data_IF_133188062130
#
_entry.id   IF_133188062130
#
_cell.length_a   1.000
_cell.length_b   1.000
_cell.length_c   1.000
_cell.angle_alpha   90.00
_cell.angle_beta   90.00
_cell.angle_gamma   90.00
#
_symmetry.space_group_name_H-M   'P 1'
#
loop_
_entity.id
_entity.type
_entity.pdbx_description
1 polymer ?
#
# COMPACT_ATOMS: atom_id res chain seq x y z
N UNK A 1 8.10 -16.85 -19.34
CA UNK A 1 7.72 -16.76 -18.00
C UNK A 1 6.64 -15.52 -17.76
N UNK A 2 5.57 -14.88 -18.01
CA UNK A 2 4.87 -13.96 -17.31
C UNK A 2 5.52 -13.41 -16.47
N UNK A 3 4.64 -12.78 -15.85
CA UNK A 3 4.67 -11.61 -14.21
C UNK A 3 4.07 -12.41 -13.71
N UNK A 4 2.76 -13.15 -13.66
CA UNK A 4 1.92 -13.67 -13.24
C UNK A 4 2.48 -14.77 -12.03
N UNK A 5 3.67 -15.37 -12.74
CA UNK A 5 4.86 -16.09 -12.00
C UNK A 5 5.23 -15.76 -10.46
N UNK A 6 5.60 -14.23 -10.84
CA UNK A 6 6.17 -13.51 -9.52
C UNK A 6 5.46 -13.48 -8.41
N UNK A 7 4.34 -13.62 -8.33
CA UNK A 7 3.39 -13.46 -7.36
C UNK A 7 2.72 -14.76 -6.81
N UNK A 8 3.81 -15.77 -7.40
CA UNK A 8 3.01 -16.73 -6.54
C UNK A 8 3.42 -17.14 -5.69
N UNK A 9 2.57 -17.20 -4.38
CA UNK A 9 2.44 -18.11 -3.38
C UNK A 9 3.10 -17.38 -2.05
N UNK A 10 4.31 -16.68 -2.33
CA UNK A 10 4.87 -16.33 -0.40
C UNK A 10 4.81 -14.51 -1.01
N UNK A 11 4.72 -13.69 -2.08
CA UNK A 11 4.26 -12.25 -2.05
C UNK A 11 3.24 -11.69 -1.75
N UNK A 12 2.23 -12.32 -1.66
CA UNK A 12 0.81 -11.42 -1.31
C UNK A 12 -0.12 -12.07 -0.14
N UNK A 13 -0.30 -11.14 0.86
CA UNK A 13 -1.15 -11.53 1.82
C UNK A 13 -2.54 -10.99 1.71
N UNK A 14 -3.56 -11.18 1.96
CA UNK A 14 -4.93 -10.70 2.14
C UNK A 14 -4.95 -10.79 3.56
N UNK A 15 -5.49 -9.69 3.95
CA UNK A 15 -6.69 -9.69 5.31
C UNK A 15 -7.81 -9.45 4.78
N UNK A 16 -8.78 -10.36 5.64
CA UNK A 16 -10.31 -10.09 5.56
C UNK A 16 -10.92 -9.80 6.57
N UNK A 17 -12.44 -9.82 6.20
CA UNK A 17 -13.26 -9.33 7.39
C UNK A 17 -13.98 -10.52 8.06
N UNK A 18 -13.85 -11.45 7.29
CA UNK A 18 -14.65 -12.82 7.61
C UNK A 18 -13.56 -14.09 7.20
N UNK A 19 -13.83 -15.19 7.94
CA UNK A 19 -13.35 -17.13 7.36
C UNK A 19 -14.12 -17.13 6.69
N UNK A 20 -15.10 -16.90 6.23
CA UNK A 20 -15.61 -17.33 5.25
C UNK A 20 -14.92 -16.60 3.90
N UNK A 21 -14.23 -15.41 3.71
CA UNK A 21 -13.62 -14.86 2.77
C UNK A 21 -12.22 -15.51 2.49
N UNK A 22 -11.61 -15.79 3.95
CA UNK A 22 -10.56 -16.47 4.07
C UNK A 22 -10.03 -17.73 3.32
N UNK A 23 -11.46 -18.65 3.60
CA UNK A 23 -11.65 -20.37 2.37
C UNK A 23 -11.83 -19.71 1.02
N UNK A 24 -12.65 -18.52 0.75
CA UNK A 24 -13.05 -18.75 -0.63
C UNK A 24 -11.58 -18.24 -1.37
N UNK A 25 -10.88 -17.09 -0.91
CA UNK A 25 -9.05 -17.01 -1.25
C UNK A 25 -8.37 -18.09 -1.10
N UNK A 26 -8.66 -19.27 -0.06
CA UNK A 26 -7.38 -20.18 -0.06
C UNK A 26 -8.06 -21.35 -1.08
N UNK A 27 -9.25 -21.20 -1.54
CA UNK A 27 -9.69 -22.05 -2.63
C UNK A 27 -9.48 -21.60 -3.83
N UNK A 28 -8.59 -20.14 -4.09
CA UNK A 28 -8.91 -19.73 -5.15
C UNK A 28 -7.06 -19.54 -5.18
N UNK A 29 -5.98 -20.42 -4.11
CA UNK A 29 -4.74 -20.34 -3.97
C UNK A 29 -4.20 -19.24 -3.67
N UNK A 30 -4.93 -18.09 -2.84
CA UNK A 30 -4.50 -16.73 -2.32
C UNK A 30 -4.18 -17.27 -0.77
N UNK A 31 -3.18 -16.64 -0.32
CA UNK A 31 -3.07 -16.49 1.20
C UNK A 31 -3.51 -15.86 1.78
N UNK A 32 -4.57 -16.10 2.92
CA UNK A 32 -5.64 -15.11 3.11
C UNK A 32 -5.60 -15.59 5.01
N UNK A 33 -6.10 -14.36 6.15
CA UNK A 33 -6.16 -14.44 7.26
C UNK A 33 -7.44 -13.52 7.03
N UNK A 34 -7.65 -13.51 8.60
CA UNK A 34 -8.73 -12.64 9.11
C UNK A 34 -8.56 -12.92 10.76
N UNK A 35 -9.08 -11.39 11.37
CA UNK A 35 -9.44 -11.41 12.42
C UNK A 35 -10.84 -11.60 12.83
N UNK A 36 -10.92 -11.47 14.17
CA UNK A 36 -12.52 -12.03 14.38
C UNK A 36 -13.46 -10.99 14.24
N UNK A 37 -13.29 -9.59 13.43
CA UNK A 37 -14.19 -8.62 13.42
C UNK A 37 -13.17 -7.88 12.02
N UNK A 38 -13.98 -7.06 11.32
CA UNK A 38 -13.31 -6.42 10.47
C UNK A 38 -12.91 -4.92 11.15
N UNK A 39 -13.80 -4.89 12.67
CA UNK A 39 -14.24 -3.44 13.47
C UNK A 39 -12.13 -3.77 14.20
N UNK A 40 -12.00 -5.01 14.33
CA UNK A 40 -11.11 -5.57 15.51
C UNK A 40 -9.65 -4.58 14.98
N UNK A 41 -8.75 -3.38 15.86
CA UNK A 41 -7.79 -3.40 15.83
C UNK A 41 -6.92 -4.21 14.89
N UNK A 42 -6.15 -4.14 14.09
CA UNK A 42 -5.37 -5.22 13.69
C UNK A 42 -3.70 -5.12 14.79
N UNK A 43 -3.89 -6.11 15.35
CA UNK A 43 -2.02 -5.92 16.12
C UNK A 43 -0.74 -5.59 15.21
N UNK A 44 -0.31 -4.25 15.17
CA UNK A 44 0.38 -4.41 14.74
C UNK A 44 1.62 -4.98 15.21
N UNK A 45 2.09 -5.59 15.83
CA UNK A 45 2.94 -6.72 16.08
C UNK A 45 3.02 -8.08 15.58
N UNK A 46 2.05 -8.56 14.75
CA UNK A 46 1.21 -9.24 13.93
C UNK A 46 1.37 -8.66 12.38
N UNK A 47 1.38 -7.56 12.29
CA UNK A 47 1.88 -7.01 11.21
C UNK A 47 3.13 -7.06 10.79
N UNK A 48 3.79 -6.42 11.90
CA UNK A 48 5.37 -6.62 11.60
C UNK A 48 6.46 -7.72 11.16
N UNK A 49 5.49 -8.73 11.83
CA UNK A 49 6.06 -10.15 11.68
C UNK A 49 5.83 -10.48 10.04
N UNK A 50 4.31 -10.59 9.72
CA UNK A 50 4.07 -10.65 8.69
C UNK A 50 4.62 -9.88 7.85
N UNK A 51 5.12 -8.69 7.32
CA UNK A 51 6.05 -8.04 6.96
C UNK A 51 7.59 -8.49 6.13
N UNK A 52 8.04 -9.54 7.59
CA UNK A 52 8.97 -10.17 6.96
C UNK A 52 8.86 -11.61 5.73
N UNK A 53 7.81 -11.96 5.57
CA UNK A 53 7.28 -13.13 5.10
C UNK A 53 6.72 -12.69 3.75
N UNK A 54 5.80 -11.31 3.90
CA UNK A 54 4.90 -11.10 2.33
C UNK A 54 5.41 -9.78 2.23
N UNK A 55 5.91 -9.67 0.58
CA UNK A 55 5.99 -8.40 0.41
C UNK A 55 4.78 -7.60 -0.02
N UNK A 56 3.51 -8.16 0.13
CA UNK A 56 2.25 -7.59 -0.20
C UNK A 56 1.51 -7.41 1.02
N UNK A 57 0.94 -6.75 1.42
CA UNK A 57 -0.05 -6.87 2.73
C UNK A 57 -1.24 -6.15 2.68
N UNK A 58 -2.59 -6.72 2.07
CA UNK A 58 -3.27 -6.35 1.54
C UNK A 58 -5.07 -6.25 2.61
N UNK A 59 -5.62 -5.25 2.57
CA UNK A 59 -6.88 -5.44 3.03
C UNK A 59 -7.90 -5.67 2.22
N UNK A 60 -8.58 -6.33 2.34
CA UNK A 60 -9.45 -6.85 1.73
C UNK A 60 -11.35 -6.82 2.46
N UNK A 61 -11.38 -5.57 2.46
CA UNK A 61 -12.66 -5.69 3.18
C UNK A 61 -14.23 -5.28 2.56
N UNK A 62 -15.23 -6.05 3.48
CA UNK A 62 -16.31 -6.06 2.69
C UNK A 62 -16.54 -4.03 1.63
N UNK A 63 -16.72 -4.04 1.29
CA UNK A 63 -17.17 -3.00 0.36
C UNK A 63 -18.31 -2.10 0.36
N UNK A 64 -18.85 -2.39 1.19
CA UNK A 64 -20.23 -1.79 2.23
C UNK A 64 -19.68 -0.64 3.01
N UNK A 65 -20.55 0.40 3.73
CA UNK A 65 -20.13 1.41 4.37
C UNK A 65 -19.18 0.97 5.37
N UNK A 66 -19.33 -0.20 6.58
CA UNK A 66 -18.52 -0.99 7.79
C UNK A 66 -16.83 -1.17 6.78
N UNK A 67 -17.26 -2.01 5.77
CA UNK A 67 -16.21 -2.52 5.38
C UNK A 67 -14.96 -1.31 4.84
N UNK A 68 -15.32 -0.31 4.12
CA UNK A 68 -14.88 0.38 4.13
C UNK A 68 -14.34 1.97 5.03
N UNK A 69 -15.25 1.84 6.10
CA UNK A 69 -14.70 2.81 6.91
C UNK A 69 -13.77 2.37 7.72
N UNK A 70 -13.86 0.47 8.33
CA UNK A 70 -12.84 0.21 8.93
C UNK A 70 -11.37 0.01 7.82
N UNK A 71 -11.69 -0.85 7.00
CA UNK A 71 -10.41 -0.68 6.16
C UNK A 71 -9.35 0.66 5.38
N UNK A 72 -10.09 1.55 5.89
CA UNK A 72 -9.47 2.91 6.04
C UNK A 72 -9.05 3.48 7.26
N UNK A 73 -9.26 3.00 7.88
CA UNK A 73 -8.84 3.39 9.36
C UNK A 73 -7.58 2.07 9.73
N UNK A 74 -7.75 0.90 9.35
CA UNK A 74 -6.63 0.11 9.19
C UNK A 74 -5.20 0.20 8.46
N UNK A 75 -5.66 0.74 7.19
CA UNK A 75 -5.14 1.45 6.39
C UNK A 75 -4.04 2.98 6.98
N UNK A 76 -4.14 3.56 7.39
CA UNK A 76 -3.68 4.44 8.13
C UNK A 76 -3.36 4.32 9.13
N UNK A 77 -3.76 3.64 10.16
CA UNK A 77 -2.70 3.01 11.41
C UNK A 77 -1.74 2.34 11.26
N UNK A 78 -1.57 1.25 9.98
CA UNK A 78 -0.50 0.46 9.38
C UNK A 78 0.16 0.94 8.65
N UNK A 79 0.45 1.75 8.17
CA UNK A 79 0.69 3.11 7.04
C UNK A 79 2.18 2.59 6.78
N UNK A 80 2.99 2.63 8.07
CA UNK A 80 4.31 2.41 8.00
C UNK A 80 4.69 0.90 8.00
N UNK A 81 4.05 -0.06 7.61
CA UNK A 81 4.32 -1.35 7.28
C UNK A 81 3.47 -1.20 5.58
N UNK A 82 3.91 -0.87 5.14
CA UNK A 82 3.33 -1.16 3.69
C UNK A 82 2.25 -1.44 3.55
N UNK A 83 1.14 -1.47 4.24
CA UNK A 83 -0.33 -2.02 4.27
C UNK A 83 -1.31 -1.25 3.31
N UNK A 84 -1.63 -1.93 2.38
CA UNK A 84 -2.80 -1.17 1.59
C UNK A 84 -4.05 -1.99 1.21
N UNK A 85 -5.21 -0.82 1.25
CA UNK A 85 -6.51 -1.81 0.56
C UNK A 85 -6.34 -1.85 -0.64
N UNK A 86 -7.55 -2.74 -0.92
CA UNK A 86 -7.87 -3.12 -2.07
C UNK A 86 -9.64 -3.08 -2.43
N UNK A 87 -10.17 -2.68 -2.95
CA UNK A 87 -11.47 -2.31 -3.01
C UNK A 87 -12.03 -2.98 -4.65
N UNK A 88 -13.17 -4.38 -4.11
CA UNK A 88 -13.53 -4.65 -5.23
C UNK A 88 -14.41 -3.71 -6.14
N UNK A 89 -14.44 -3.73 -6.85
CA UNK A 89 -15.72 -3.41 -7.86
C UNK A 89 -16.82 -4.06 -7.47
N UNK A 90 -17.56 -4.13 -6.42
CA UNK A 90 -18.63 -4.76 -6.24
C UNK A 90 -19.54 -2.97 -5.79
N UNK A 91 -21.02 -3.28 -5.52
CA UNK A 91 -21.86 -2.49 -5.74
C UNK A 91 -22.31 -2.07 -4.12
N UNK A 92 -21.47 -2.93 -3.22
CA UNK A 92 -21.93 -2.74 -1.89
C UNK A 92 -22.92 -2.83 -0.97
N UNK A 93 -23.81 -4.25 -2.02
CA UNK A 93 -25.35 -4.50 -1.60
C UNK A 93 -25.22 -5.78 -0.68
N UNK A 94 -26.27 -6.13 0.29
CA UNK A 94 -26.27 -7.01 0.71
C UNK A 94 -25.53 -8.63 0.48
N UNK A 95 -25.89 -8.72 -1.20
CA UNK A 95 -25.67 -9.31 -2.15
C UNK A 95 -23.97 -9.75 -3.16
N UNK A 96 -23.85 -8.53 -2.75
CA UNK A 96 -22.92 -7.85 -3.70
C UNK A 96 -21.50 -6.97 -2.72
N UNK A 97 -20.45 -7.71 -2.35
CA UNK A 97 -19.87 -6.72 -1.13
C UNK A 97 -18.28 -7.76 -0.45
N UNK A 98 -18.18 -8.70 -1.16
CA UNK A 98 -17.30 -9.73 -0.45
C UNK A 98 -16.44 -10.03 -1.17
N UNK A 99 -15.10 -10.76 -1.18
CA UNK A 99 -14.53 -11.34 -2.13
C UNK A 99 -15.54 -12.95 -2.34
N UNK A 100 -16.05 -12.87 -1.51
CA UNK A 100 -16.88 -14.56 -1.88
C UNK A 100 -17.88 -13.93 -2.96
N UNK A 101 -18.58 -13.11 -2.63
CA UNK A 101 -19.55 -12.53 -3.85
C UNK A 101 -18.98 -12.03 -5.29
N UNK A 102 -17.94 -12.21 -4.85
CA UNK A 102 -16.61 -11.56 -6.50
C UNK A 102 -16.56 -13.06 -7.30
N UNK A 103 -16.06 -13.97 -6.61
CA UNK A 103 -16.01 -15.27 -7.11
C UNK A 103 -17.46 -16.03 -7.63
N UNK A 104 -18.54 -15.60 -6.97
CA UNK A 104 -19.89 -16.16 -7.28
C UNK A 104 -20.23 -15.33 -8.32
N UNK A 105 -20.23 -14.27 -8.60
CA UNK A 105 -20.04 -13.72 -9.97
C UNK A 105 -19.67 -13.78 -10.91
N UNK A 106 -18.85 -15.03 -11.02
CA UNK A 106 -18.01 -15.51 -11.85
C UNK A 106 -16.97 -14.90 -12.44
N UNK A 107 -16.22 -13.88 -11.26
CA UNK A 107 -14.83 -13.77 -11.72
C UNK A 107 -13.96 -14.71 -11.15
N UNK A 108 -12.88 -14.32 -12.20
CA UNK A 108 -11.69 -15.73 -12.00
C UNK A 108 -10.53 -15.28 -10.54
N UNK A 109 -9.59 -16.37 -10.48
CA UNK A 109 -8.45 -15.60 -9.86
C UNK A 109 -7.69 -14.66 -10.47
N UNK A 110 -7.33 -14.96 -12.14
CA UNK A 110 -7.13 -14.30 -13.06
C UNK A 110 -7.13 -12.69 -12.83
N UNK A 111 -8.96 -12.65 -12.58
CA UNK A 111 -9.61 -10.89 -12.57
C UNK A 111 -9.01 -10.37 -11.42
N UNK A 112 -9.19 -10.91 -10.10
CA UNK A 112 -8.06 -10.58 -8.68
C UNK A 112 -7.19 -10.38 -9.00
N UNK A 113 -6.23 -10.38 -9.28
CA UNK A 113 -4.87 -10.46 -9.84
C UNK A 113 -4.66 -9.58 -10.85
N UNK A 114 -5.55 -9.31 -11.57
CA UNK A 114 -5.36 -7.93 -12.98
C UNK A 114 -6.03 -6.77 -11.94
N UNK A 115 -6.65 -7.20 -11.09
CA UNK A 115 -6.99 -5.87 -10.16
C UNK A 115 -6.20 -5.46 -9.57
N UNK A 116 -5.43 -6.42 -8.62
CA UNK A 116 -3.94 -5.80 -7.65
C UNK A 116 -2.91 -5.20 -8.37
N UNK A 117 -2.60 -5.63 -9.95
CA UNK A 117 -1.36 -5.15 -10.53
C UNK A 117 -1.96 -3.67 -11.14
N UNK A 118 -3.06 -3.73 -11.44
CA UNK A 118 -3.82 -2.25 -12.32
C UNK A 118 -3.66 -1.63 -10.91
N UNK A 119 -4.14 -1.74 -9.58
CA UNK A 119 -4.23 -0.90 -8.23
C UNK A 119 -2.40 -0.52 -8.02
N UNK A 120 -1.52 -1.68 -8.52
CA UNK A 120 -0.16 -1.38 -7.86
C UNK A 120 0.68 -0.23 -8.98
N UNK A 121 0.21 -0.39 -10.58
CA UNK A 121 0.44 0.31 -11.18
C UNK A 121 0.26 1.88 -10.89
N UNK A 122 -1.34 1.88 -10.66
CA UNK A 122 -2.04 3.19 -9.89
C UNK A 122 -0.76 4.02 -8.97
N UNK A 123 -0.54 2.95 -7.80
CA UNK A 123 0.52 3.94 -6.65
C UNK A 123 2.09 3.64 -7.43
N UNK A 124 2.57 3.22 -8.29
CA UNK A 124 3.87 3.21 -8.33
C UNK A 124 3.28 4.63 -9.85
N UNK A 125 2.65 5.03 -10.25
CA UNK A 125 2.42 5.64 -11.47
C UNK A 125 2.30 7.00 -10.46
N UNK A 126 1.47 6.84 -9.39
CA UNK A 126 1.69 8.33 -8.65
C UNK A 126 3.23 8.75 -7.78
N UNK A 127 3.26 7.54 -7.38
CA UNK A 127 5.12 7.33 -6.95
C UNK A 127 6.10 8.24 -7.80
N UNK A 128 6.05 7.69 -8.61
CA UNK A 128 6.84 8.43 -9.82
C UNK A 128 6.50 9.77 -10.40
N UNK A 129 4.99 10.27 -10.29
CA UNK A 129 5.08 11.78 -10.72
C UNK A 129 5.02 12.58 -9.89
N UNK A 130 5.50 11.93 -8.21
CA UNK A 130 5.58 12.80 -7.12
C UNK A 130 6.79 13.48 -7.15
N UNK A 131 7.87 11.97 -7.92
CA UNK A 131 9.47 12.05 -7.91
C UNK A 131 9.53 12.80 -8.98
N UNK A 132 8.87 12.92 -9.82
CA UNK A 132 9.31 13.84 -11.09
C UNK A 132 9.11 15.80 -10.38
N UNK A 133 8.72 15.83 -9.53
CA UNK A 133 9.17 17.51 -8.83
C UNK A 133 10.83 17.47 -8.61
N UNK A 134 11.10 16.37 -7.80
CA UNK A 134 12.21 16.46 -7.52
C UNK A 134 13.62 15.92 -8.14
N UNK A 135 12.82 15.40 -9.46
CA UNK A 135 14.36 15.28 -10.70
C UNK A 135 15.17 16.73 -11.02
N UNK A 136 16.37 16.86 -10.53
CA UNK A 136 17.24 17.67 -11.12
C UNK A 136 17.79 18.03 -12.32
N UNK A 137 17.20 19.15 -13.22
CA UNK A 137 17.38 19.34 -14.72
C UNK A 137 18.94 19.88 -14.46
N UNK A 138 20.65 18.86 -15.19
CA UNK A 138 21.54 19.31 -15.05
C UNK A 138 21.75 20.40 -16.31
N UNK A 139 20.77 20.87 -17.25
CA UNK A 139 21.11 21.77 -17.82
C UNK A 139 20.14 23.00 -17.67
N UNK A 140 19.39 23.48 -16.86
CA UNK A 140 18.92 24.41 -15.80
C UNK A 140 18.84 24.07 -14.39
N UNK A 141 20.26 23.97 -13.80
CA UNK A 141 20.64 24.07 -12.50
C UNK A 141 19.70 24.57 -11.62
N UNK A 142 19.16 24.31 -10.58
CA UNK A 142 18.55 25.71 -9.59
C UNK A 142 19.72 27.03 -9.00
N UNK A 143 19.07 27.82 -9.20
CA UNK A 143 20.17 28.88 -8.52
C UNK A 143 21.00 29.07 -7.53
N UNK A 144 22.25 29.03 -8.02
CA UNK A 144 23.71 28.61 -6.50
C UNK A 144 22.56 29.62 -5.27
N UNK A 145 22.90 29.03 -4.39
CA UNK A 145 22.48 29.48 -2.86
C UNK A 145 23.28 30.36 -2.63
N UNK A 146 22.23 31.56 -1.84
CA UNK A 146 23.26 32.75 -1.49
C UNK A 146 24.05 32.29 -0.56
N UNK A 147 25.25 32.70 0.31
CA UNK A 147 26.16 32.55 1.32
C UNK A 147 25.69 33.03 2.37
N UNK A 148 25.28 33.12 3.23
CA UNK A 148 24.50 33.47 4.46
C UNK A 148 25.83 33.92 5.13
N UNK A 149 26.55 33.06 5.71
CA UNK A 149 27.23 32.73 6.76
C UNK A 149 28.77 32.72 6.10
N UNK A 150 29.65 32.84 6.40
CA UNK A 150 31.44 32.47 6.47
C UNK A 150 32.23 32.86 7.30
N UNK A 151 33.47 32.47 7.31
CA UNK A 151 34.41 32.61 8.09
C UNK A 151 35.76 32.38 7.80
N UNK A 152 36.45 33.84 7.37
CA UNK A 152 37.57 33.83 6.41
C UNK A 152 37.75 33.87 5.53
N UNK A 153 36.52 33.95 4.31
CA UNK A 153 36.23 33.98 2.89
C UNK A 153 35.46 32.16 3.06
N UNK A 154 35.45 31.20 3.86
CA UNK A 154 35.18 30.00 3.59
C UNK A 154 33.44 29.73 3.91
N UNK A 155 32.77 29.29 3.32
CA UNK A 155 31.03 29.16 3.41
C UNK A 155 30.50 28.60 3.93
N UNK A 156 30.18 28.58 5.18
CA UNK A 156 29.87 27.97 6.17
C UNK A 156 28.16 27.48 6.41
N UNK A 157 27.42 28.69 5.84
CA UNK A 157 25.91 28.22 5.06
C UNK A 157 25.43 29.29 4.57
N UNK A 158 24.18 28.76 3.99
CA UNK A 158 23.61 29.04 2.64
C UNK A 158 22.23 29.21 2.71
N UNK A 159 21.09 30.31 2.16
CA UNK A 159 19.98 30.64 2.84
C UNK A 159 18.94 29.16 1.88
N UNK A 160 18.33 28.83 2.91
CA UNK A 160 17.60 27.67 3.47
C UNK A 160 18.31 26.08 3.92
N UNK A 161 19.42 26.62 4.23
CA UNK A 161 20.39 25.53 5.03
C UNK A 161 20.27 25.54 6.52
N UNK A 162 20.27 24.63 7.09
CA UNK A 162 20.04 24.63 8.85
C UNK A 162 21.63 24.32 8.70
N UNK A 163 22.46 25.70 9.68
CA UNK A 163 23.97 25.35 10.24
C UNK A 163 23.83 25.19 11.50
N UNK A 164 24.65 24.08 12.34
CA UNK A 164 24.59 24.09 14.01
C UNK A 164 26.41 24.01 13.60
N UNK A 165 26.16 25.23 15.00
CA UNK A 165 27.60 25.07 15.31
C UNK A 165 28.02 24.80 16.41
N UNK A 166 28.83 23.98 16.58
CA UNK A 166 28.74 22.98 17.97
C UNK A 166 30.44 23.46 18.62
N UNK A 167 30.52 24.17 19.76
CA UNK A 167 31.43 24.63 20.37
C UNK A 167 32.03 23.00 21.26
#
# INVERSE_FOLDING_TARGET
>A
RGLGDVYKRQDLLFITGSEKDVMSLTVHGFHAICFNSETVTIPVGIIHRLSFRFKHIVLLYDVDKAGLDSSAKQELALKNYGVKRLLLPLEGTKVEKDISDFFRLGNSREDLIKLFLDYLDTIYSETMSALKSCEVDFNNPPPVAQMVVSVNDVPLGTQGNILCITG
#
